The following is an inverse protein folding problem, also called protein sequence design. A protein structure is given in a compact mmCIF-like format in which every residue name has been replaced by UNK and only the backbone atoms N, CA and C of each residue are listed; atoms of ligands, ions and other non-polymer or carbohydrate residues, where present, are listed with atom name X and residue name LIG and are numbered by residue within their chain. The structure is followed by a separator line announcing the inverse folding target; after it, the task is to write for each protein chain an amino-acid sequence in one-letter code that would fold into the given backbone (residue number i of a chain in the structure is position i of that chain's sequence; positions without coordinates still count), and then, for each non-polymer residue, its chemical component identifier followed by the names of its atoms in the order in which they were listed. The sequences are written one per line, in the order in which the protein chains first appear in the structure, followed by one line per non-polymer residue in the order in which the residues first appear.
data_IF_620443574964
#
_entry.id   IF_620443574964
#
_cell.length_a   1.000
_cell.length_b   1.000
_cell.length_c   1.000
_cell.angle_alpha   90.00
_cell.angle_beta   90.00
_cell.angle_gamma   90.00
#
_symmetry.space_group_name_H-M   'P 1'
#
loop_
_entity.id
_entity.type
_entity.pdbx_description
1 polymer ?
#
# COMPACT_ATOMS: atom_id res chain seq x y z
N UNK A 1 -29.82 13.73 24.23
CA UNK A 1 -28.34 14.00 24.55
C UNK A 1 -28.37 12.72 23.32
N UNK A 2 -27.71 12.45 22.51
CA UNK A 2 -26.53 11.45 22.06
C UNK A 2 -26.52 10.18 22.43
N UNK A 3 -26.13 9.75 21.16
CA UNK A 3 -24.73 9.79 20.50
C UNK A 3 -25.04 8.81 19.78
N UNK A 4 -25.06 9.19 18.13
CA UNK A 4 -24.64 8.55 16.79
C UNK A 4 -23.04 9.23 16.59
N UNK A 5 -22.66 9.13 17.50
CA UNK A 5 -20.75 9.13 16.70
C UNK A 5 -20.54 7.77 16.20
N UNK A 6 -20.97 7.98 14.53
CA UNK A 6 -20.08 6.99 13.56
C UNK A 6 -18.63 7.24 14.15
N UNK A 7 -17.68 6.21 14.78
CA UNK A 7 -16.77 5.80 14.75
C UNK A 7 -16.36 5.14 13.58
N UNK A 8 -16.01 6.50 13.10
CA UNK A 8 -15.09 6.68 12.19
C UNK A 8 -14.36 5.44 12.05
N UNK A 9 -13.88 4.27 11.36
CA UNK A 9 -12.78 3.46 11.08
C UNK A 9 -12.09 4.41 9.91
N UNK A 10 -11.53 5.18 10.55
CA UNK A 10 -9.97 5.56 10.02
C UNK A 10 -9.29 4.00 10.81
N UNK A 11 -9.51 3.34 9.59
CA UNK A 11 -8.37 2.06 10.10
C UNK A 11 -7.26 2.89 9.45
N UNK A 12 -6.19 3.58 10.55
CA UNK A 12 -5.05 4.12 9.94
C UNK A 12 -4.41 2.86 9.75
N UNK A 13 -3.60 2.76 9.00
CA UNK A 13 -2.75 1.45 8.69
C UNK A 13 -2.17 1.05 9.69
N UNK A 14 -2.23 -0.05 10.02
CA UNK A 14 -1.17 -0.38 11.70
C UNK A 14 -0.16 -0.07 11.32
N UNK A 15 1.26 0.96 11.51
CA UNK A 15 1.85 1.51 11.90
C UNK A 15 3.01 0.00 11.40
N UNK A 16 3.34 -0.15 10.24
CA UNK A 16 3.53 -1.14 9.48
C UNK A 16 4.92 -1.58 10.05
N UNK A 17 4.65 -2.45 10.58
CA UNK A 17 6.40 -2.99 11.48
C UNK A 17 6.95 -3.29 9.87
N UNK A 18 7.71 -2.13 9.73
CA UNK A 18 8.39 -2.21 8.47
C UNK A 18 9.64 -3.37 8.62
N UNK A 19 9.66 -4.42 8.86
CA UNK A 19 10.74 -4.97 8.95
C UNK A 19 11.27 -5.01 7.66
N UNK A 20 13.45 -5.01 8.44
CA UNK A 20 14.08 -4.80 7.28
C UNK A 20 13.67 -5.89 6.33
N UNK A 21 13.65 -5.39 5.18
CA UNK A 21 13.63 -6.05 3.76
C UNK A 21 14.57 -6.40 3.22
N UNK A 22 15.01 -7.76 2.77
CA UNK A 22 16.42 -7.89 1.80
C UNK A 22 16.43 -6.70 1.09
N UNK A 23 18.00 -6.51 1.19
CA UNK A 23 18.74 -5.09 0.12
C UNK A 23 18.04 -5.22 -1.51
N UNK A 24 17.66 -6.12 -1.86
CA UNK A 24 17.51 -6.47 -3.09
C UNK A 24 15.42 -5.64 -3.47
N UNK A 25 14.65 -6.10 -2.29
CA UNK A 25 13.38 -5.25 -1.93
C UNK A 25 13.17 -3.89 -1.42
N UNK A 26 12.18 -3.57 -1.66
CA UNK A 26 11.84 -2.32 -1.28
C UNK A 26 10.15 -2.29 -1.82
N UNK A 27 9.34 -1.20 -0.62
CA UNK A 27 8.31 -0.90 -0.16
C UNK A 27 7.38 0.18 -1.69
N UNK A 28 6.59 -0.47 -2.25
CA UNK A 28 5.79 0.71 -2.99
C UNK A 28 4.88 0.88 -2.66
N UNK A 29 4.05 2.35 -2.92
CA UNK A 29 2.96 2.17 -2.26
C UNK A 29 1.57 2.31 -3.25
N UNK A 30 0.70 1.67 -3.42
CA UNK A 30 -0.43 1.40 -4.11
C UNK A 30 -1.29 2.64 -4.22
N UNK A 31 -1.25 3.45 -3.11
CA UNK A 31 -1.85 4.81 -2.92
C UNK A 31 -1.69 5.73 -2.08
N UNK A 32 -1.77 7.03 -2.41
CA UNK A 32 -0.97 8.27 -1.70
C UNK A 32 -1.08 8.09 -0.65
N UNK A 33 -1.89 7.61 0.50
CA UNK A 33 -2.32 7.80 1.67
C UNK A 33 -1.16 6.41 2.46
N UNK A 34 -0.30 5.92 1.70
CA UNK A 34 0.71 4.71 1.98
C UNK A 34 -0.34 3.60 2.96
N UNK A 35 -1.81 3.60 2.20
CA UNK A 35 -2.45 2.60 3.32
C UNK A 35 -2.19 1.01 2.59
N UNK A 36 -1.69 0.89 1.30
CA UNK A 36 -1.45 -0.33 0.89
C UNK A 36 0.26 -0.29 0.18
N UNK A 37 1.34 -0.31 1.54
CA UNK A 37 2.45 -1.25 0.43
C UNK A 37 2.20 -2.67 -0.02
N UNK A 38 3.23 -2.27 -1.10
CA UNK A 38 3.66 -4.07 -1.66
C UNK A 38 5.09 -3.63 -1.80
N UNK A 39 5.05 -5.25 -2.22
CA UNK A 39 7.41 -5.55 -2.12
C UNK A 39 7.34 -6.04 -3.32
N UNK A 40 8.34 -4.62 -3.89
CA UNK A 40 8.51 -5.15 -5.16
C UNK A 40 10.35 -5.04 -5.15
N UNK A 41 10.82 -5.65 -6.51
CA UNK A 41 12.23 -5.22 -6.79
C UNK A 41 13.02 -3.83 -6.75
N UNK A 42 13.81 -3.75 -6.14
CA UNK A 42 14.86 -2.63 -5.97
C UNK A 42 15.15 -2.31 -7.71
N UNK A 43 15.39 -3.47 -8.29
CA UNK A 43 16.77 -3.41 -9.55
C UNK A 43 15.25 -2.49 -10.59
N UNK A 44 13.93 -2.86 -10.53
CA UNK A 44 13.08 -2.34 -11.23
C UNK A 44 13.34 -1.00 -12.08
N UNK A 45 13.27 -0.55 -13.45
CA UNK A 45 13.33 -0.09 -13.96
C UNK A 45 12.05 1.21 -13.63
N UNK A 46 12.12 2.39 -13.67
CA UNK A 46 10.92 3.37 -13.26
C UNK A 46 9.76 2.66 -13.84
N UNK A 47 9.71 2.70 -15.52
CA UNK A 47 8.59 2.96 -16.23
C UNK A 47 8.44 1.30 -15.68
N UNK A 48 9.12 -0.13 -15.18
CA UNK A 48 8.73 -1.53 -15.08
C UNK A 48 8.16 -1.18 -13.75
N UNK A 49 8.54 -0.11 -13.13
CA UNK A 49 7.77 0.11 -11.64
C UNK A 49 6.33 0.37 -11.32
N UNK A 50 6.33 1.72 -12.38
CA UNK A 50 5.21 2.05 -12.55
C UNK A 50 4.31 1.60 -13.49
N UNK A 51 4.38 0.85 -14.23
CA UNK A 51 3.48 -0.07 -15.54
C UNK A 51 3.40 -1.05 -13.54
N UNK A 52 3.79 -1.77 -13.01
CA UNK A 52 3.48 -2.74 -12.33
C UNK A 52 2.46 -2.31 -11.20
N UNK A 53 2.78 -1.19 -10.43
CA UNK A 53 2.02 -0.44 -10.06
C UNK A 53 0.57 -0.01 -10.49
N UNK A 54 0.60 -0.29 -11.70
CA UNK A 54 -0.84 0.46 -12.47
C UNK A 54 -1.88 -0.67 -12.86
N UNK A 55 -0.96 -1.54 -12.71
CA UNK A 55 -2.08 -3.14 -12.84
C UNK A 55 -2.69 -3.53 -11.57
N UNK A 56 -1.57 -3.37 -10.44
CA UNK A 56 -2.38 -3.22 -9.16
C UNK A 56 -3.19 -2.30 -8.62
N UNK A 57 -2.83 -1.01 -8.86
CA UNK A 57 -4.23 0.06 -8.83
C UNK A 57 -5.35 -0.45 -9.43
N UNK A 58 -5.17 -1.00 -10.91
CA UNK A 58 -6.50 -1.43 -11.82
C UNK A 58 -6.82 -3.07 -11.25
N UNK A 59 -6.40 -3.83 -10.84
CA UNK A 59 -6.99 -4.85 -9.87
C UNK A 59 -7.19 -5.01 -8.65
N UNK A 60 -7.22 -3.71 -7.97
CA UNK A 60 -7.73 -3.54 -6.75
C UNK A 60 -8.68 -4.71 -6.17
N UNK A 61 -10.01 -4.54 -6.78
CA UNK A 61 -11.32 -5.41 -6.78
C UNK A 61 -10.61 -6.96 -6.63
N UNK A 62 -9.48 -8.02 -6.76
CA UNK A 62 -9.49 -8.84 -6.72
C UNK A 62 -8.59 -9.65 -5.74
N UNK A 63 -7.90 -8.41 -4.40
CA UNK A 63 -7.40 -8.71 -3.76
C UNK A 63 -7.63 -8.11 -2.03
N UNK A 64 -8.61 -7.63 -2.11
CA UNK A 64 -10.20 -7.23 -0.74
C UNK A 64 -11.14 -8.23 -1.13
#
# INVERSE_FOLDING_TARGET
AEESKEKSSVEEPPELEIKELPSHLEYAFLEDTNKLPVIIDKNLKVDERKALINVLKSHKRVIF
#
